data_IF_355474027054
#
_entry.id   IF_355474027054
#
_cell.length_a   1.000
_cell.length_b   1.000
_cell.length_c   1.000
_cell.angle_alpha   90.00
_cell.angle_beta   90.00
_cell.angle_gamma   90.00
#
_symmetry.space_group_name_H-M   'P 1'
#
loop_
_entity.id
_entity.type
_entity.pdbx_description
1 polymer ?
#
# COMPACT_ATOMS: atom_id res chain seq x y z
N UNK A 1 35.90 21.83 8.74
CA UNK A 1 35.00 22.83 7.98
C UNK A 1 34.82 22.93 6.42
N UNK A 2 36.80 22.67 5.63
CA UNK A 2 36.35 22.92 4.66
C UNK A 2 36.17 21.98 3.69
N UNK A 3 35.93 20.57 4.07
CA UNK A 3 35.72 19.45 3.41
C UNK A 3 34.11 19.16 2.77
N UNK A 4 33.27 19.81 3.23
CA UNK A 4 31.92 19.92 3.00
C UNK A 4 31.55 20.73 1.82
N UNK A 5 32.32 21.66 2.11
CA UNK A 5 32.04 22.98 0.19
C UNK A 5 32.40 22.37 -0.67
N UNK A 6 33.68 21.56 -0.99
CA UNK A 6 34.46 20.83 -2.18
C UNK A 6 33.57 19.66 -2.66
N UNK A 7 32.84 18.92 -1.64
CA UNK A 7 31.52 17.77 -2.02
C UNK A 7 30.03 18.86 -2.84
N UNK A 8 29.81 19.66 -2.14
CA UNK A 8 28.42 20.56 -2.68
C UNK A 8 28.80 20.82 -3.82
N UNK A 9 30.38 21.56 -3.95
CA UNK A 9 30.61 21.79 -5.64
C UNK A 9 30.35 20.80 -6.88
N UNK A 10 31.37 19.77 -6.22
CA UNK A 10 31.31 18.51 -7.24
C UNK A 10 29.72 17.71 -7.52
N UNK A 11 29.33 18.07 -6.66
CA UNK A 11 27.22 17.28 -7.11
C UNK A 11 26.90 17.89 -8.03
N UNK A 12 26.54 19.33 -7.90
CA UNK A 12 25.88 20.29 -8.77
C UNK A 12 26.39 20.53 -9.76
N UNK A 13 27.86 19.96 -10.58
CA UNK A 13 28.65 19.68 -11.76
C UNK A 13 28.12 18.46 -11.85
N UNK A 14 27.84 17.73 -11.20
CA UNK A 14 27.44 16.17 -11.79
C UNK A 14 26.07 16.11 -12.02
N UNK A 15 25.11 17.03 -12.01
CA UNK A 15 24.32 16.99 -12.48
C UNK A 15 23.05 16.14 -11.46
N UNK A 16 23.45 15.77 -10.33
CA UNK A 16 22.56 14.99 -9.36
C UNK A 16 22.09 16.19 -8.54
N UNK A 17 20.69 16.31 -8.88
CA UNK A 17 19.74 16.95 -7.84
C UNK A 17 19.08 16.21 -6.89
N UNK A 18 19.45 14.85 -7.06
CA UNK A 18 19.21 14.07 -5.92
C UNK A 18 19.63 13.92 -4.73
N UNK A 19 19.15 14.78 -3.82
CA UNK A 19 19.68 14.51 -2.45
C UNK A 19 19.16 13.25 -2.38
N UNK A 20 20.45 12.42 -2.23
CA UNK A 20 20.37 11.03 -1.03
C UNK A 20 20.53 11.60 -0.33
N UNK A 21 20.19 11.95 0.83
CA UNK A 21 20.20 12.66 2.02
C UNK A 21 19.12 12.94 3.15
N UNK A 22 18.17 12.51 2.25
CA UNK A 22 16.66 12.19 2.92
C UNK A 22 16.62 10.98 3.52
N UNK A 23 17.29 10.46 4.79
CA UNK A 23 17.14 9.18 4.67
C UNK A 23 15.87 8.12 4.61
N UNK A 24 15.83 7.01 4.44
CA UNK A 24 14.67 6.24 4.27
C UNK A 24 14.51 5.56 6.13
N UNK A 25 13.18 5.66 6.47
CA UNK A 25 12.54 5.18 7.27
C UNK A 25 12.08 3.77 7.05
N UNK A 26 11.65 2.80 7.90
CA UNK A 26 10.64 1.35 7.71
C UNK A 26 9.88 1.49 8.75
N UNK A 27 8.60 1.47 8.67
CA UNK A 27 7.52 1.37 9.47
C UNK A 27 6.53 -0.36 9.93
N UNK A 28 6.19 -0.87 11.10
CA UNK A 28 6.17 -1.84 10.67
C UNK A 28 4.45 -1.87 11.50
N UNK A 29 3.46 -2.20 10.92
CA UNK A 29 2.02 -2.08 11.07
C UNK A 29 1.24 -3.53 11.16
N UNK A 30 0.89 -4.39 12.29
CA UNK A 30 -0.08 -5.17 12.04
C UNK A 30 -1.14 -4.84 11.89
N UNK A 31 -1.96 -5.52 11.13
CA UNK A 31 -3.68 -5.27 10.73
C UNK A 31 -4.23 -6.80 10.68
N UNK A 32 -5.28 -6.44 11.02
CA UNK A 32 -6.17 -7.59 11.44
C UNK A 32 -7.36 -7.47 10.75
N UNK A 33 -8.32 -8.05 10.13
CA UNK A 33 -9.72 -7.64 9.73
C UNK A 33 -10.21 -9.15 9.75
N UNK A 34 -11.81 -8.92 10.45
CA UNK A 34 -12.67 -9.81 10.61
C UNK A 34 -13.18 -10.57 8.80
N UNK A 35 -13.17 -11.85 8.57
CA UNK A 35 -13.63 -11.97 7.56
C UNK A 35 -15.14 -11.98 7.81
N UNK A 36 -16.03 -12.16 8.49
CA UNK A 36 -17.00 -11.15 8.89
C UNK A 36 -17.03 -9.61 8.55
N UNK A 37 -17.39 -9.60 7.44
CA UNK A 37 -17.77 -8.06 6.70
C UNK A 37 -16.38 -6.95 7.02
N UNK A 38 -15.23 -7.58 7.25
CA UNK A 38 -14.34 -6.76 6.94
C UNK A 38 -13.73 -6.19 5.81
N UNK A 39 -13.58 -4.94 5.78
CA UNK A 39 -12.93 -4.42 4.66
C UNK A 39 -11.88 -2.99 4.86
N UNK A 40 -11.61 -2.95 3.55
CA UNK A 40 -10.51 -1.71 3.61
C UNK A 40 -11.46 -0.78 2.21
N UNK A 41 -11.79 0.54 2.28
CA UNK A 41 -12.54 1.04 1.54
C UNK A 41 -11.20 1.56 0.40
N UNK A 42 -11.60 1.93 -1.16
CA UNK A 42 -10.60 1.92 -1.94
C UNK A 42 -9.61 3.79 -1.56
N UNK A 43 -8.50 3.60 -1.69
CA UNK A 43 -7.89 4.92 -1.28
C UNK A 43 -6.49 4.24 -2.15
N UNK A 44 -5.65 5.22 -2.42
CA UNK A 44 -4.28 5.62 -2.26
C UNK A 44 -3.80 5.76 -1.39
N UNK A 45 -2.26 5.75 -1.08
CA UNK A 45 -1.08 5.68 0.13
C UNK A 45 -0.86 7.14 0.58
N UNK A 46 -0.82 7.12 2.03
CA UNK A 46 -0.41 8.15 2.72
C UNK A 46 0.78 8.96 1.55
N UNK A 47 0.67 10.46 1.55
CA UNK A 47 1.46 11.11 0.85
C UNK A 47 3.47 11.35 1.52
N UNK A 48 3.34 10.38 2.85
CA UNK A 48 4.98 10.26 3.33
C UNK A 48 5.52 9.02 2.62
N UNK A 49 4.40 8.24 2.27
CA UNK A 49 4.79 6.69 2.00
C UNK A 49 5.80 6.56 0.57
N UNK A 50 6.72 6.17 0.13
CA UNK A 50 6.89 5.42 -0.89
C UNK A 50 6.82 4.26 -1.61
N UNK A 51 6.94 3.35 -0.52
CA UNK A 51 6.57 2.25 -1.09
C UNK A 51 5.93 1.67 -0.01
N UNK A 52 4.35 0.50 -0.06
CA UNK A 52 3.96 -0.31 0.90
C UNK A 52 4.77 -1.91 0.72
N UNK A 53 4.40 -2.32 1.40
CA UNK A 53 4.30 -3.86 1.28
C UNK A 53 3.65 -4.29 1.69
N UNK A 54 2.54 -5.39 1.47
CA UNK A 54 1.67 -6.17 2.33
C UNK A 54 2.02 -7.33 2.28
N UNK A 55 2.42 -8.05 3.71
CA UNK A 55 2.73 -9.47 4.05
C UNK A 55 1.81 -10.46 4.17
N UNK A 56 1.23 -11.35 3.48
CA UNK A 56 -0.14 -12.15 4.15
C UNK A 56 0.46 -12.97 5.80
N UNK A 57 -0.14 -12.90 6.72
CA UNK A 57 0.05 -13.73 7.53
C UNK A 57 -0.43 -14.76 7.82
N UNK A 58 -1.00 -16.02 6.65
CA UNK A 58 -1.89 -16.82 7.17
C UNK A 58 -1.36 -18.26 6.60
N UNK A 59 -1.75 -19.34 7.65
CA UNK A 59 -0.88 -20.42 7.45
C UNK A 59 -1.45 -21.70 5.85
N UNK A 60 -1.12 -22.43 5.43
CA UNK A 60 -1.54 -23.24 4.52
C UNK A 60 -2.78 -23.60 4.36
N UNK A 61 -4.03 -23.47 4.45
CA UNK A 61 -5.18 -24.25 4.41
C UNK A 61 -6.22 -23.77 5.98
N UNK A 62 -5.36 -22.21 6.24
CA UNK A 62 -6.25 -21.56 7.52
C UNK A 62 -7.30 -20.82 6.29
N UNK A 63 -7.48 -20.30 5.35
CA UNK A 63 -7.83 -19.24 4.37
C UNK A 63 -8.00 -20.03 3.10
N UNK A 64 -9.74 -19.85 2.73
CA UNK A 64 -10.08 -20.09 1.53
C UNK A 64 -10.84 -18.46 0.84
N UNK A 65 -10.42 -18.86 -0.48
CA UNK A 65 -10.58 -17.95 -1.57
C UNK A 65 -12.18 -17.25 -1.65
N UNK A 66 -12.68 -18.09 -0.79
CA UNK A 66 -14.57 -17.71 -1.14
C UNK A 66 -14.47 -16.93 -0.28
N UNK A 67 -13.98 -16.76 1.28
CA UNK A 67 -14.00 -15.72 2.21
C UNK A 67 -14.06 -13.93 1.56
N UNK A 68 -13.04 -14.15 0.21
CA UNK A 68 -12.74 -13.04 -0.03
C UNK A 68 -11.14 -12.22 0.62
N UNK A 69 -11.24 -11.18 0.81
CA UNK A 69 -9.93 -10.29 1.44
C UNK A 69 -8.86 -10.01 0.48
N UNK A 70 -9.52 -10.39 -0.56
CA UNK A 70 -8.45 -10.19 -1.61
C UNK A 70 -7.93 -8.55 -1.57
N UNK A 71 -6.26 -8.60 -1.96
CA UNK A 71 -6.43 -7.08 -2.18
C UNK A 71 -6.48 -6.97 -3.76
N UNK A 72 -7.55 -6.13 -3.61
CA UNK A 72 -7.85 -5.60 -5.32
C UNK A 72 -6.94 -4.07 -5.70
N UNK A 73 -6.73 -4.39 -6.82
CA UNK A 73 -6.41 -3.10 -7.68
C UNK A 73 -7.21 -2.22 -8.28
N UNK A 74 -7.04 -0.72 -8.14
CA UNK A 74 -8.39 -0.53 -8.72
C UNK A 74 -8.11 0.68 -9.76
N UNK A 75 -8.84 0.97 -10.99
CA UNK A 75 -9.28 2.08 -10.96
C UNK A 75 -10.32 2.59 -11.22
N UNK A 76 -10.27 3.98 -11.38
CA UNK A 76 -11.39 4.93 -10.51
C UNK A 76 -12.36 5.00 -11.81
N UNK A 77 -13.15 5.10 -11.92
CA UNK A 77 -14.67 5.07 -13.13
C UNK A 77 -14.63 6.89 -14.01
N UNK A 78 -14.36 7.93 -12.85
CA UNK A 78 -14.74 8.84 -12.57
C UNK A 78 -13.40 9.73 -12.61
N UNK A 79 -12.96 10.76 -14.11
CA UNK A 79 -12.25 11.59 -14.27
C UNK A 79 -11.70 12.41 -12.80
N UNK A 80 -12.37 13.09 -12.08
CA UNK A 80 -12.10 13.50 -10.96
C UNK A 80 -11.45 12.72 -9.56
N UNK A 81 -11.71 11.05 -9.55
CA UNK A 81 -10.75 10.76 -8.95
C UNK A 81 -9.45 10.06 -9.33
N UNK A 82 -9.22 10.10 -10.87
CA UNK A 82 -7.99 9.48 -11.43
C UNK A 82 -6.46 10.34 -10.96
N UNK A 83 -6.69 11.55 -10.04
CA UNK A 83 -5.73 11.72 -9.79
C UNK A 83 -5.79 12.12 -7.53
N UNK A 84 -5.20 11.50 -7.10
CA UNK A 84 -5.26 11.22 -5.84
C UNK A 84 -4.19 10.88 -5.22
N UNK A 85 -2.97 12.04 -4.77
CA UNK A 85 -1.89 11.73 -4.20
C UNK A 85 -2.22 11.86 -2.65
N UNK A 86 -3.14 12.28 -1.96
CA UNK A 86 -3.83 12.64 -0.64
C UNK A 86 -4.45 11.44 0.35
N UNK A 87 -4.22 10.41 -0.34
CA UNK A 87 -4.47 9.47 0.22
C UNK A 87 -6.50 9.39 0.80
N UNK A 88 -7.38 9.86 -0.27
CA UNK A 88 -9.01 10.63 0.23
C UNK A 88 -9.56 8.60 -0.06
N UNK A 89 -10.18 8.88 -0.30
CA UNK A 89 -11.10 7.55 0.19
C UNK A 89 -12.37 7.48 -0.90
N UNK A 90 -12.31 6.46 -1.59
CA UNK A 90 -14.12 6.73 -2.37
C UNK A 90 -14.60 5.05 -2.01
N UNK A 91 -15.89 5.41 -2.42
CA UNK A 91 -16.83 4.36 -3.08
C UNK A 91 -16.50 2.70 -3.63
N UNK A 92 -16.67 1.95 -3.31
CA UNK A 92 -16.46 0.53 -3.82
C UNK A 92 -17.21 1.06 -5.85
N UNK A 93 -18.58 1.30 -5.93
CA UNK A 93 -19.20 1.45 -6.56
C UNK A 93 -18.38 2.65 -7.45
N UNK A 94 -17.70 3.62 -7.30
CA UNK A 94 -16.51 4.47 -8.33
C UNK A 94 -15.43 3.65 -8.51
N UNK A 95 -15.03 2.62 -8.43
CA UNK A 95 -14.17 1.67 -8.76
C UNK A 95 -14.16 0.10 -9.76
N UNK A 96 -13.01 0.57 -10.95
CA UNK A 96 -13.28 -1.39 -11.60
C UNK A 96 -11.96 -1.50 -10.71
N UNK A 97 -12.07 -3.39 -10.93
CA UNK A 97 -11.59 -3.93 -10.44
C UNK A 97 -10.13 -4.25 -11.84
N UNK A 98 -9.02 -4.04 -11.40
CA UNK A 98 -8.42 -4.15 -12.64
C UNK A 98 -7.72 -5.38 -12.43
N UNK A 99 -7.53 -6.07 -11.26
CA UNK A 99 -6.89 -7.65 -10.72
C UNK A 99 -7.11 -7.24 -9.11
N UNK A 100 -7.04 -8.72 -8.70
CA UNK A 100 -7.29 -8.77 -7.50
C UNK A 100 -6.68 -10.15 -7.23
N UNK A 101 -5.67 -10.10 -6.18
CA UNK A 101 -4.74 -11.02 -5.52
C UNK A 101 -5.12 -11.45 -4.53
N UNK A 102 -5.49 -12.60 -4.57
CA UNK A 102 -5.78 -13.35 -3.30
C UNK A 102 -5.00 -13.53 -1.98
N UNK A 103 -5.57 -12.90 -1.02
CA UNK A 103 -4.86 -13.30 0.62
C UNK A 103 -4.60 -15.05 0.46
N UNK A 104 -3.02 -14.90 0.25
CA UNK A 104 -2.59 -16.39 0.20
C UNK A 104 -1.05 -16.81 1.17
N UNK A 105 -1.08 -17.83 1.40
CA UNK A 105 0.31 -17.79 2.28
C UNK A 105 1.75 -17.72 1.85
N UNK A 106 2.66 -17.14 2.50
CA UNK A 106 3.45 -16.98 1.79
C UNK A 106 3.67 -15.88 0.84
N UNK A 107 2.56 -14.94 0.71
CA UNK A 107 2.15 -13.58 -0.28
C UNK A 107 2.77 -12.52 0.06
N UNK A 108 3.55 -11.63 -0.60
CA UNK A 108 4.11 -9.98 -0.41
C UNK A 108 3.59 -9.47 -1.38
N UNK A 109 2.83 -8.53 -1.51
CA UNK A 109 2.54 -7.30 -2.35
C UNK A 109 3.45 -6.22 -2.37
N UNK A 110 3.66 -5.69 -3.31
CA UNK A 110 4.24 -4.46 -3.13
C UNK A 110 3.92 -2.94 -4.19
N UNK A 111 3.74 -1.90 -3.50
CA UNK A 111 2.81 -1.07 -3.74
C UNK A 111 4.32 0.60 -3.93
N UNK A 112 4.21 0.71 -5.20
CA UNK A 112 5.06 1.95 -5.46
C UNK A 112 4.05 3.10 -5.47
N UNK A 113 4.28 4.31 -3.80
CA UNK A 113 3.29 5.35 -3.84
C UNK A 113 3.39 6.14 -5.29
N UNK A 114 2.16 6.37 -5.92
CA UNK A 114 1.74 7.38 -7.03
C UNK A 114 0.41 8.30 -6.90
N UNK A 115 0.09 9.08 -7.69
CA UNK A 115 -0.99 9.72 -7.61
C UNK A 115 -2.49 9.09 -7.76
N UNK A 116 -2.18 7.64 -8.47
CA UNK A 116 -3.54 6.81 -9.33
C UNK A 116 -3.27 5.46 -8.61
N UNK A 117 -2.14 4.88 -7.34
CA UNK A 117 -2.26 3.38 -6.81
C UNK A 117 -3.35 3.31 -6.02
N UNK A 118 -4.71 3.16 -6.75
CA UNK A 118 -5.89 2.90 -5.99
C UNK A 118 -6.07 1.61 -5.67
N UNK A 119 -6.25 0.96 -4.74
CA UNK A 119 -5.91 -0.24 -4.38
C UNK A 119 -6.81 -0.40 -2.82
N UNK A 120 -7.80 -1.84 -2.55
CA UNK A 120 -8.99 -2.13 -1.51
C UNK A 120 -8.56 -3.61 -0.75
N UNK A 121 -9.45 -4.08 -0.11
CA UNK A 121 -10.15 -5.18 0.25
C UNK A 121 -11.39 -5.10 0.14
N UNK A 122 -12.07 -5.75 -0.52
CA UNK A 122 -13.71 -5.48 -0.48
C UNK A 122 -14.05 -6.50 0.38
N UNK A 123 -16.04 -6.19 1.16
CA UNK A 123 -16.32 -6.45 2.30
C UNK A 123 -16.21 -8.12 2.11
N UNK A 124 -15.34 -8.94 2.82
CA UNK A 124 -15.38 -10.29 3.09
C UNK A 124 -16.89 -10.86 3.89
N UNK A 125 -16.94 -11.62 2.83
CA UNK A 125 -18.48 -12.78 2.80
C UNK A 125 -19.00 -13.23 4.07
N UNK A 126 -17.85 -14.11 5.05
CA UNK A 126 -17.49 -15.24 5.49
C UNK A 126 -18.72 -14.82 7.14
N UNK A 127 -19.94 -14.48 6.49
CA UNK A 127 -20.83 -14.15 8.13
C UNK A 127 -20.94 -15.38 8.87
N UNK A 128 -20.47 -14.68 10.37
CA UNK A 128 -20.62 -15.54 11.40
C UNK A 128 -19.02 -16.52 11.85
N UNK A 129 -18.15 -16.20 10.28
CA UNK A 129 -16.61 -16.63 10.64
C UNK A 129 -16.44 -16.00 11.51
N UNK A 130 -15.32 -16.92 12.42
CA UNK A 130 -14.02 -16.36 13.04
C UNK A 130 -12.71 -15.96 12.60
N UNK A 131 -12.74 -16.35 11.43
CA UNK A 131 -11.47 -16.19 10.75
C UNK A 131 -11.09 -14.36 10.24
N UNK A 132 -9.73 -14.53 10.51
CA UNK A 132 -9.22 -13.46 10.60
C UNK A 132 -7.86 -13.24 9.66
N UNK A 133 -7.98 -12.25 9.03
CA UNK A 133 -7.17 -11.85 7.89
C UNK A 133 -5.87 -10.68 8.32
N UNK A 134 -4.86 -11.56 8.77
CA UNK A 134 -3.88 -10.33 9.02
C UNK A 134 -3.26 -10.66 8.20
N UNK A 135 -2.50 -9.21 8.53
CA UNK A 135 -1.46 -9.07 7.63
C UNK A 135 0.20 -7.87 8.44
N UNK A 136 1.01 -8.16 7.95
CA UNK A 136 1.90 -7.14 8.25
C UNK A 136 2.40 -6.06 7.19
N UNK A 137 2.40 -4.95 7.31
CA UNK A 137 2.26 -3.99 6.10
C UNK A 137 4.07 -3.38 6.92
N UNK A 138 4.36 -3.08 5.93
CA UNK A 138 5.96 -2.21 5.97
C UNK A 138 5.95 -1.22 5.16
N UNK A 139 5.87 -0.26 5.37
CA UNK A 139 5.60 1.21 4.64
C UNK A 139 7.24 1.63 5.12
N UNK A 140 7.87 2.40 4.20
CA UNK A 140 9.27 2.65 3.89
C UNK A 140 8.67 4.19 2.81
N UNK A 141 9.50 5.08 3.94
CA UNK A 141 8.94 6.51 4.24
C UNK A 141 10.09 7.86 4.18
N UNK A 142 10.10 9.15 4.02
CA UNK A 142 10.82 9.66 3.70
C UNK A 142 11.00 9.76 5.69
N UNK A 143 12.38 9.88 6.16
CA UNK A 143 12.92 10.05 7.40
C UNK A 143 12.70 11.42 7.62
N UNK A 144 11.82 11.87 8.22
CA UNK A 144 11.64 13.27 9.00
C UNK A 144 12.86 14.14 9.45
#
# INVERSE_FOLDING_TARGET
MQARFGRRMRRLLRGRSWRGEDGLSARFDFSIMPADGGLLLPHTDNPEKIITLVISMVRPGEWSPDLGGGLDINRPRSPELAFNHLNRKAGFADMDILHTFEFAPNQGILFVKTFNSWHSVRPMTATGSTALRRTLTINIEKRN
#
